data_IF_744931503464
#
_entry.id   IF_744931503464
#
_cell.length_a   1.000
_cell.length_b   1.000
_cell.length_c   1.000
_cell.angle_alpha   90.00
_cell.angle_beta   90.00
_cell.angle_gamma   90.00
#
_symmetry.space_group_name_H-M   'P 1'
#
loop_
_entity.id
_entity.type
_entity.pdbx_description
1 polymer ?
#
# COMPACT_ATOMS: atom_id res chain seq x y z
N UNK A 1 -12.56 26.96 28.93
CA UNK A 1 -12.44 25.69 28.74
C UNK A 1 -11.67 24.92 29.47
N UNK A 2 -12.16 24.12 30.51
CA UNK A 2 -11.11 23.54 31.40
C UNK A 2 -9.99 22.66 30.79
N UNK A 3 -8.72 23.02 31.15
CA UNK A 3 -7.52 22.69 29.88
C UNK A 3 -7.55 20.29 30.63
N UNK A 4 -7.88 19.78 29.89
CA UNK A 4 -8.36 18.82 30.38
C UNK A 4 -6.96 17.98 29.77
N UNK A 5 -6.47 17.36 31.07
CA UNK A 5 -4.98 16.64 30.82
C UNK A 5 -4.95 15.39 30.25
N UNK A 6 -6.01 14.86 31.16
CA UNK A 6 -6.89 13.51 30.81
C UNK A 6 -7.11 12.78 29.85
N UNK A 7 -7.85 11.73 28.95
CA UNK A 7 -8.59 11.33 27.90
C UNK A 7 -8.57 10.01 28.67
N UNK A 8 -10.01 9.86 28.62
CA UNK A 8 -10.12 8.44 29.03
C UNK A 8 -10.31 7.47 27.59
N UNK A 9 -10.34 6.42 27.45
CA UNK A 9 -10.08 5.56 26.39
C UNK A 9 -11.19 5.64 25.06
N UNK A 10 -12.40 5.75 25.67
CA UNK A 10 -13.75 6.20 24.79
C UNK A 10 -13.28 8.04 23.77
N UNK A 11 -13.17 9.03 25.29
CA UNK A 11 -12.79 9.92 24.24
C UNK A 11 -12.02 10.04 23.25
N UNK A 12 -10.63 9.31 23.77
CA UNK A 12 -9.73 9.27 22.70
C UNK A 12 -10.51 8.34 21.54
N UNK A 13 -10.81 7.14 21.40
CA UNK A 13 -11.50 6.60 20.43
C UNK A 13 -12.43 7.65 19.80
N UNK A 14 -13.13 7.88 20.36
CA UNK A 14 -13.97 8.84 19.78
C UNK A 14 -12.96 10.19 19.02
N UNK A 15 -12.21 10.83 19.51
CA UNK A 15 -11.41 11.96 19.03
C UNK A 15 -10.58 11.25 17.63
N UNK A 16 -10.24 10.36 17.13
CA UNK A 16 -9.76 9.86 16.14
C UNK A 16 -10.40 8.20 15.39
N UNK A 17 -11.95 8.62 15.60
CA UNK A 17 -13.01 8.03 15.16
C UNK A 17 -12.28 6.40 14.79
N UNK A 18 -11.88 5.98 16.32
CA UNK A 18 -11.25 4.50 16.38
C UNK A 18 -12.17 3.68 17.20
N UNK A 19 -12.27 2.17 16.84
CA UNK A 19 -12.89 1.38 17.86
C UNK A 19 -11.56 1.44 19.03
N UNK A 20 -12.72 1.33 20.51
CA UNK A 20 -11.82 1.06 21.73
C UNK A 20 -11.05 -0.16 21.39
N UNK A 21 -11.52 -1.07 20.91
CA UNK A 21 -10.78 -2.44 21.07
C UNK A 21 -9.16 -1.98 20.32
N UNK A 22 -9.25 -1.19 19.12
CA UNK A 22 -7.99 -0.71 18.44
C UNK A 22 -7.01 -0.29 20.02
N UNK A 23 -7.41 0.41 20.65
CA UNK A 23 -6.58 1.31 21.40
C UNK A 23 -5.99 0.27 22.79
N UNK A 24 -7.18 -0.96 23.02
CA UNK A 24 -6.88 -1.78 24.23
C UNK A 24 -5.55 -2.00 23.01
N UNK A 25 -5.65 -2.96 22.02
CA UNK A 25 -4.64 -3.35 21.13
C UNK A 25 -3.71 -2.90 21.25
N UNK A 26 -3.36 -1.59 20.96
CA UNK A 26 -2.13 -0.47 21.18
C UNK A 26 -1.34 -0.85 22.28
N UNK A 27 -2.39 -0.90 23.61
CA UNK A 27 -1.78 -0.89 24.85
C UNK A 27 -1.22 -2.63 24.87
N UNK A 28 -2.09 -3.46 24.49
CA UNK A 28 -1.32 -4.85 25.12
C UNK A 28 0.23 -4.65 24.13
N UNK A 29 -0.04 -4.15 22.73
CA UNK A 29 1.70 -4.59 22.12
C UNK A 29 2.53 -3.21 22.46
N UNK A 30 2.08 -2.50 23.20
CA UNK A 30 2.84 -1.54 24.00
C UNK A 30 3.34 -0.61 23.02
N UNK A 31 3.05 -0.04 21.68
CA UNK A 31 2.76 1.02 20.42
C UNK A 31 2.35 2.08 21.11
N UNK A 32 0.88 2.39 21.96
CA UNK A 32 0.40 3.07 22.87
C UNK A 32 0.16 2.86 23.78
N UNK A 33 0.75 2.98 24.83
CA UNK A 33 0.30 3.05 26.52
C UNK A 33 -0.05 3.93 26.93
N UNK A 34 -1.13 3.51 27.93
CA UNK A 34 -1.93 4.53 28.99
C UNK A 34 -0.61 5.58 29.98
N UNK A 35 -1.06 6.92 29.64
CA UNK A 35 0.23 7.30 31.22
C UNK A 35 -0.50 7.47 32.34
N UNK A 36 -1.70 7.26 32.87
CA UNK A 36 -1.92 6.51 33.61
C UNK A 36 -3.26 5.18 33.71
N UNK A 37 -3.58 4.37 34.66
CA UNK A 37 -4.00 3.53 35.04
C UNK A 37 -4.95 3.56 36.51
N UNK A 38 -6.25 3.60 36.71
CA UNK A 38 -6.59 3.98 37.87
C UNK A 38 -6.95 3.08 38.44
N UNK A 39 -6.00 2.60 39.79
CA UNK A 39 -5.70 1.39 40.87
C UNK A 39 -6.74 1.07 40.95
N UNK A 40 -7.83 1.56 41.12
CA UNK A 40 -9.12 1.23 41.52
C UNK A 40 -10.29 0.71 41.11
N UNK A 41 -10.16 1.02 39.77
CA UNK A 41 -11.16 0.23 38.70
C UNK A 41 -10.42 -0.02 37.15
N UNK A 42 -9.00 -0.18 36.95
CA UNK A 42 -8.54 -0.31 36.20
C UNK A 42 -8.70 0.39 34.34
N UNK A 43 -9.39 1.69 34.97
CA UNK A 43 -9.34 2.73 33.90
C UNK A 43 -8.24 3.10 33.21
N UNK A 44 -8.01 3.27 32.16
CA UNK A 44 -7.06 3.90 30.98
C UNK A 44 -7.12 5.14 30.90
N UNK A 45 -6.00 6.26 30.99
CA UNK A 45 -6.38 7.49 30.97
C UNK A 45 -5.11 7.86 30.19
N UNK A 46 -5.04 8.83 29.08
CA UNK A 46 -4.21 8.67 28.18
C UNK A 46 -3.67 10.71 28.40
N UNK A 47 -2.76 11.05 28.15
CA UNK A 47 -2.27 12.41 28.51
C UNK A 47 -2.72 13.32 27.23
N UNK A 48 -2.84 14.38 27.19
CA UNK A 48 -3.61 14.73 25.94
C UNK A 48 -2.43 14.82 25.01
N UNK A 49 -1.03 14.93 25.20
CA UNK A 49 -0.04 15.07 24.31
C UNK A 49 -0.02 13.48 23.50
N UNK A 50 -0.52 12.32 24.34
CA UNK A 50 -0.46 11.04 23.67
C UNK A 50 -0.99 11.20 22.72
N UNK A 51 -2.47 11.79 22.11
CA UNK A 51 -2.96 12.36 20.85
C UNK A 51 -1.90 12.50 19.76
N UNK A 52 -0.90 13.84 20.04
CA UNK A 52 0.02 13.28 18.91
C UNK A 52 0.87 12.26 18.80
N UNK A 53 0.83 11.28 19.31
CA UNK A 53 1.87 9.69 19.35
C UNK A 53 0.27 9.08 18.33
N UNK A 54 -0.82 9.03 18.55
CA UNK A 54 -1.97 8.22 17.70
C UNK A 54 -2.01 8.67 16.71
N UNK A 55 -1.77 10.01 16.15
CA UNK A 55 -1.83 10.85 14.89
C UNK A 55 -0.82 10.39 13.92
N UNK A 56 -0.23 9.96 14.75
CA UNK A 56 1.62 9.22 13.74
C UNK A 56 1.08 8.06 13.62
N UNK A 57 0.75 7.18 14.31
CA UNK A 57 0.41 6.12 14.22
C UNK A 57 -0.42 5.70 13.09
N UNK A 58 -1.80 6.47 13.03
CA UNK A 58 -2.57 6.35 12.32
C UNK A 58 -2.33 6.82 10.76
N UNK A 59 -1.27 8.07 10.93
CA UNK A 59 -0.54 8.65 9.83
C UNK A 59 0.23 7.69 9.32
N UNK A 60 1.07 6.45 9.75
CA UNK A 60 1.50 5.83 9.29
C UNK A 60 0.97 4.12 8.43
N UNK A 61 0.20 3.90 9.56
CA UNK A 61 -0.77 2.74 8.84
C UNK A 61 -1.71 3.30 7.65
N UNK A 62 -2.56 4.70 7.55
CA UNK A 62 -2.38 5.09 6.28
C UNK A 62 -1.37 5.13 5.06
N UNK A 63 -0.20 5.51 5.82
CA UNK A 63 0.82 5.01 4.34
C UNK A 63 1.38 3.39 3.96
N UNK A 64 0.63 2.38 4.46
CA UNK A 64 0.82 1.32 4.15
C UNK A 64 1.48 0.34 5.07
N UNK A 65 2.51 1.24 6.31
CA UNK A 65 2.94 0.19 7.36
C UNK A 65 2.09 -0.99 8.00
N UNK A 66 2.94 -1.93 8.38
CA UNK A 66 2.18 -2.41 9.30
C UNK A 66 2.19 -1.76 10.61
N UNK A 67 2.11 -2.72 11.66
CA UNK A 67 1.93 -2.20 13.06
C UNK A 67 3.47 -2.38 13.82
N UNK A 68 4.12 -3.62 13.40
CA UNK A 68 5.43 -3.96 13.58
C UNK A 68 6.47 -2.72 13.15
N UNK A 69 6.17 -2.27 12.02
CA UNK A 69 6.73 -1.33 10.81
C UNK A 69 6.24 -0.30 11.59
N UNK A 70 5.62 0.38 12.02
CA UNK A 70 5.01 1.82 12.88
C UNK A 70 5.84 1.53 13.82
N UNK A 71 6.11 0.54 15.07
CA UNK A 71 6.73 0.80 16.37
C UNK A 71 8.15 0.72 16.29
N UNK A 72 8.74 -0.11 15.04
CA UNK A 72 10.29 0.10 14.63
C UNK A 72 10.53 1.60 13.68
N UNK A 73 9.09 2.64 13.80
CA UNK A 73 9.56 3.56 13.22
C UNK A 73 9.34 4.31 14.21
N UNK A 74 8.98 4.28 15.12
CA UNK A 74 9.08 4.82 16.66
C UNK A 74 10.32 5.45 17.26
N UNK A 75 10.82 4.37 17.20
CA UNK A 75 12.00 4.07 17.46
C UNK A 75 13.31 4.36 16.99
N UNK A 76 12.74 5.06 15.67
CA UNK A 76 14.40 5.54 15.08
C UNK A 76 14.44 6.83 15.40
N UNK A 77 15.55 7.35 15.98
CA UNK A 77 16.22 8.25 16.13
C UNK A 77 16.75 9.15 15.22
N UNK A 78 16.76 8.66 13.89
CA UNK A 78 17.69 9.50 12.71
C UNK A 78 16.82 9.42 11.70
N UNK A 79 16.71 10.57 11.76
CA UNK A 79 15.85 11.27 10.63
C UNK A 79 16.00 11.12 8.97
N UNK A 80 17.77 10.58 8.72
CA UNK A 80 18.44 10.04 8.00
C UNK A 80 17.29 8.99 7.09
N UNK A 81 17.52 7.90 8.35
CA UNK A 81 16.94 6.46 8.72
C UNK A 81 15.37 6.53 8.64
N UNK A 82 15.02 7.50 8.80
CA UNK A 82 13.15 7.93 8.47
C UNK A 82 12.91 7.70 6.93
N UNK A 83 13.70 9.25 6.49
CA UNK A 83 13.42 9.43 5.32
C UNK A 83 14.10 8.26 4.34
N UNK A 84 14.94 7.56 4.60
CA UNK A 84 15.20 6.44 3.65
C UNK A 84 14.07 5.11 3.36
N UNK A 85 13.59 4.91 4.61
CA UNK A 85 12.04 3.81 4.87
C UNK A 85 11.12 4.42 4.12
N UNK A 86 10.85 5.85 4.31
CA UNK A 86 9.70 6.69 3.82
C UNK A 86 10.15 6.57 1.84
N UNK A 87 10.92 6.99 1.02
CA UNK A 87 11.79 6.14 -0.21
C UNK A 87 11.27 4.96 -0.90
N UNK A 88 11.76 4.23 0.53
CA UNK A 88 11.51 2.94 -0.02
C UNK A 88 10.15 2.46 -0.18
N UNK A 89 9.37 2.88 0.95
CA UNK A 89 7.88 2.88 0.34
C UNK A 89 7.47 3.33 -0.57
N UNK A 90 7.31 4.45 -0.83
CA UNK A 90 7.44 5.79 -1.97
C UNK A 90 7.51 4.54 -3.73
N UNK A 91 8.79 4.65 -3.75
CA UNK A 91 9.17 3.07 -4.68
C UNK A 91 8.41 2.01 -4.80
N UNK A 92 7.84 1.33 -3.67
CA UNK A 92 7.06 0.16 -4.00
C UNK A 92 6.09 0.45 -4.03
N UNK A 93 5.44 1.63 -3.65
CA UNK A 93 3.89 1.90 -4.11
C UNK A 93 3.90 2.53 -5.69
N UNK A 94 5.30 3.30 -6.23
CA UNK A 94 5.14 3.33 -7.48
C UNK A 94 5.59 2.51 -8.65
N UNK A 95 5.87 1.13 -8.19
CA UNK A 95 6.10 0.17 -8.82
C UNK A 95 4.87 -0.54 -8.64
N UNK A 96 4.27 -0.74 -7.81
CA UNK A 96 2.95 -1.31 -8.06
C UNK A 96 1.47 -0.63 -8.85
N UNK A 97 1.88 0.53 -8.57
CA UNK A 97 0.82 1.31 -9.36
C UNK A 97 1.02 1.12 -10.92
N UNK A 98 2.44 1.11 -11.59
CA UNK A 98 2.99 0.96 -13.08
C UNK A 98 2.95 -0.26 -13.29
N UNK A 99 2.08 -1.24 -11.87
CA UNK A 99 1.89 -2.63 -12.51
C UNK A 99 0.62 -3.07 -12.61
N UNK A 100 -0.58 -2.07 -12.18
CA UNK A 100 -1.78 -2.10 -12.02
C UNK A 100 -2.43 -1.31 -13.47
N UNK A 101 -1.74 -0.15 -13.91
CA UNK A 101 -1.47 0.11 -15.09
C UNK A 101 -1.11 -0.68 -16.06
N UNK A 102 -0.05 -1.04 -16.19
CA UNK A 102 -0.21 -2.53 -17.01
C UNK A 102 -1.35 -3.24 -17.61
N UNK A 103 -1.67 -3.73 -16.17
CA UNK A 103 -2.85 -4.83 -16.36
C UNK A 103 -4.33 -3.98 -16.68
N UNK A 104 -4.52 -2.83 -16.57
CA UNK A 104 -5.36 -1.90 -16.97
C UNK A 104 -5.27 -1.79 -18.68
N UNK A 105 -4.26 -1.62 -18.98
CA UNK A 105 -3.85 -1.46 -20.51
C UNK A 105 -3.90 -2.47 -20.82
N UNK A 106 -4.02 -3.69 -20.67
CA UNK A 106 -4.05 -5.21 -21.24
C UNK A 106 -5.59 -5.37 -21.32
N UNK A 107 -6.25 -5.35 -20.50
CA UNK A 107 -7.94 -5.20 -19.94
C UNK A 107 -8.33 -4.21 -21.09
N UNK A 108 -8.12 -3.03 -20.92
CA UNK A 108 -8.27 -2.06 -22.47
C UNK A 108 -8.57 -2.45 -23.93
N UNK A 109 -7.05 -3.43 -24.30
CA UNK A 109 -7.11 -3.68 -25.42
C UNK A 109 -8.24 -5.29 -25.87
N UNK A 110 -8.01 -5.77 -24.76
CA UNK A 110 -9.51 -6.84 -24.53
C UNK A 110 -10.61 -6.35 -24.85
N UNK A 111 -10.93 -5.71 -24.40
CA UNK A 111 -12.57 -4.69 -24.12
C UNK A 111 -12.40 -4.30 -25.92
N UNK A 112 -11.75 -3.64 -26.49
CA UNK A 112 -11.75 -2.64 -27.45
C UNK A 112 -11.82 -3.83 -28.60
N UNK A 113 -10.73 -4.87 -28.26
CA UNK A 113 -10.87 -6.47 -29.56
C UNK A 113 -12.30 -7.01 -29.49
N UNK A 114 -12.93 -7.00 -28.21
CA UNK A 114 -14.10 -7.81 -28.47
C UNK A 114 -15.32 -6.90 -28.73
N UNK A 115 -14.88 -5.25 -28.48
CA UNK A 115 -16.08 -4.35 -29.47
C UNK A 115 -16.20 -4.77 -30.29
N UNK A 116 -14.61 -4.45 -31.02
CA UNK A 116 -14.70 -4.45 -32.56
C UNK A 116 -15.19 -5.54 -33.46
N UNK A 117 -14.87 -7.19 -32.24
CA UNK A 117 -15.69 -8.32 -33.33
C UNK A 117 -17.09 -8.55 -33.38
N UNK A 118 -17.73 -7.36 -32.19
CA UNK A 118 -19.37 -7.25 -32.23
C UNK A 118 -19.95 -6.67 -32.74
N UNK A 119 -18.66 -5.61 -33.71
CA UNK A 119 -19.31 -4.37 -34.69
C UNK A 119 -19.40 -4.85 -35.73
N UNK A 120 -19.41 -6.30 -35.73
CA UNK A 120 -19.07 -6.88 -37.82
C UNK A 120 -17.82 -7.22 -38.55
N UNK A 121 -17.79 -8.20 -38.11
CA UNK A 121 -16.88 -9.09 -39.10
C UNK A 121 -17.84 -9.16 -40.09
N UNK A 122 -17.92 -8.44 -41.41
CA UNK A 122 -18.14 -8.40 -42.29
C UNK A 122 -17.67 -10.08 -42.95
N UNK A 123 -18.28 -10.93 -43.39
CA UNK A 123 -17.88 -12.29 -43.32
C UNK A 123 -17.80 -12.64 -44.87
N UNK A 124 -18.36 -11.38 -45.54
CA UNK A 124 -18.79 -11.35 -47.10
C UNK A 124 -17.27 -10.70 -48.16
N UNK A 125 -16.92 -9.73 -47.54
CA UNK A 125 -16.34 -8.98 -47.75
C UNK A 125 -14.42 -9.37 -47.22
N UNK A 126 -13.59 -10.16 -47.69
CA UNK A 126 -12.47 -9.92 -47.59
C UNK A 126 -11.74 -9.16 -47.43
N UNK A 127 -11.11 -8.11 -46.55
CA UNK A 127 -10.47 -6.85 -46.86
C UNK A 127 -9.03 -7.07 -46.43
N UNK A 128 -7.93 -6.56 -47.61
CA UNK A 128 -6.29 -6.67 -47.04
C UNK A 128 -5.95 -5.25 -46.48
N UNK A 129 -5.88 -5.13 -45.12
CA UNK A 129 -5.54 -4.16 -44.04
C UNK A 129 -3.70 -4.16 -44.09
N UNK A 130 -2.79 -3.21 -44.98
CA UNK A 130 -2.22 -3.21 -44.80
C UNK A 130 -1.20 -2.22 -43.19
N UNK A 131 -1.07 -2.84 -42.36
CA UNK A 131 -0.69 -2.05 -41.00
C UNK A 131 1.23 -1.85 -41.59
N UNK A 132 1.37 -0.73 -40.51
CA UNK A 132 2.41 -0.42 -39.93
C UNK A 132 3.65 -0.96 -39.72
N UNK A 133 4.88 -1.38 -39.45
CA UNK A 133 5.81 -2.34 -38.88
C UNK A 133 5.14 -2.55 -37.48
N UNK A 134 5.05 -4.13 -37.13
CA UNK A 134 4.50 -4.18 -35.32
C UNK A 134 5.38 -4.79 -34.81
N UNK A 135 5.95 -4.30 -34.12
CA UNK A 135 7.07 -5.51 -32.86
C UNK A 135 5.69 -6.58 -32.12
N UNK A 136 5.95 -7.22 -31.94
CA UNK A 136 5.34 -8.63 -31.24
C UNK A 136 6.36 -9.45 -31.07
N UNK A 137 5.90 -9.64 -28.90
CA UNK A 137 6.09 -10.65 -28.32
C UNK A 137 5.97 -12.05 -28.78
N UNK A 138 6.15 -12.93 -29.09
CA UNK A 138 5.86 -14.37 -28.88
C UNK A 138 5.74 -14.79 -27.54
N UNK A 139 4.43 -15.41 -27.09
CA UNK A 139 4.10 -15.44 -25.72
C UNK A 139 4.53 -17.31 -25.82
N UNK A 140 5.66 -17.32 -24.84
CA UNK A 140 6.07 -18.66 -24.81
C UNK A 140 7.82 -18.81 -25.68
N UNK A 141 8.20 -17.39 -25.80
CA UNK A 141 9.67 -17.74 -26.36
C UNK A 141 10.93 -17.81 -24.78
N UNK A 142 9.79 -17.50 -23.93
CA UNK A 142 11.34 -17.26 -22.85
C UNK A 142 12.36 -18.48 -22.51
N UNK A 143 11.45 -19.91 -22.90
CA UNK A 143 12.58 -21.33 -22.91
C UNK A 143 13.52 -21.84 -23.31
N UNK A 144 13.50 -21.14 -24.32
CA UNK A 144 14.32 -21.26 -25.77
C UNK A 144 15.72 -20.42 -25.79
N UNK A 145 15.55 -19.35 -25.16
CA UNK A 145 16.52 -18.86 -25.37
C UNK A 145 18.10 -18.56 -24.29
N UNK A 146 17.99 -19.64 -23.26
CA UNK A 146 18.83 -20.08 -22.47
C UNK A 146 20.34 -21.03 -23.18
N UNK A 147 19.75 -21.91 -23.98
CA UNK A 147 21.14 -22.90 -25.01
C UNK A 147 21.32 -22.75 -26.26
N UNK A 148 21.52 -21.76 -26.93
CA UNK A 148 21.81 -21.47 -27.83
C UNK A 148 23.02 -20.82 -28.01
N UNK A 149 23.49 -19.62 -27.39
CA UNK A 149 24.44 -18.45 -27.49
C UNK A 149 25.50 -18.54 -26.48
N UNK A 150 26.13 -20.45 -26.52
CA UNK A 150 27.15 -20.58 -25.80
C UNK A 150 28.44 -21.23 -26.54
N UNK A 151 27.99 -21.53 -27.85
CA UNK A 151 28.37 -22.32 -29.44
C UNK A 151 29.06 -21.53 -30.14
N UNK A 152 29.27 -20.31 -30.07
CA UNK A 152 29.58 -19.65 -31.16
C UNK A 152 31.11 -19.03 -30.74
N UNK A 153 31.79 -19.00 -29.78
CA UNK A 153 33.02 -18.02 -29.43
C UNK A 153 34.09 -19.12 -29.27
N UNK A 154 34.48 -19.85 -30.19
CA UNK A 154 35.58 -20.70 -29.80
C UNK A 154 36.42 -19.69 -31.55
#
# INVERSE_FOLDING_TARGET
MANKEYLNVNELATLFGLNVQTLHYYDKIGILKPSYRDPKNGYRKYRFDQTYKLASIRYMRKLGYSIEAVRDFQDTKSPDEALKRLKERSAAIHAQWEEMMRIDHAILRKIQFIEDSKAGIDYENIQVVKYPERKYIPIGAEEERSEEHTSELQ
#
